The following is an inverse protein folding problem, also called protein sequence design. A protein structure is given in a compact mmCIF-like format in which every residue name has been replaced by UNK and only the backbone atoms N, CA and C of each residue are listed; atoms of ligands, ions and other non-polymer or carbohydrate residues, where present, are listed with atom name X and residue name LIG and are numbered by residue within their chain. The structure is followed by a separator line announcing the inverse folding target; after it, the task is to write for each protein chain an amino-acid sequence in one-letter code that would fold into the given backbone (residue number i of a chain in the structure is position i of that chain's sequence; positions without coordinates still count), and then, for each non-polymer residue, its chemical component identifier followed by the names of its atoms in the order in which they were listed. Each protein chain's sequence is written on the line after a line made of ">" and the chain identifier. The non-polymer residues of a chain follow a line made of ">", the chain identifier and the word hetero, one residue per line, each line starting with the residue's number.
data_IF_885005915347
#
_entry.id   IF_885005915347
#
_cell.length_a   1.000
_cell.length_b   1.000
_cell.length_c   1.000
_cell.angle_alpha   90.00
_cell.angle_beta   90.00
_cell.angle_gamma   90.00
#
_symmetry.space_group_name_H-M   'P 1'
#
loop_
_entity.id
_entity.type
_entity.pdbx_description
1 polymer ?
#
# COMPACT_ATOMS: atom_id res chain seq x y z
N UNK A 1 -30.41 -22.72 46.60
CA UNK A 1 -29.27 -23.70 45.58
C UNK A 1 -30.28 -24.30 44.16
N UNK A 2 -31.48 -24.02 44.06
CA UNK A 2 -32.13 -24.63 43.04
C UNK A 2 -32.22 -23.59 41.42
N UNK A 3 -31.93 -22.34 41.76
CA UNK A 3 -31.62 -21.79 40.47
C UNK A 3 -30.89 -21.99 40.02
N UNK A 4 -29.84 -22.32 40.27
CA UNK A 4 -28.14 -22.06 39.07
C UNK A 4 -28.25 -23.01 37.96
N UNK A 5 -28.80 -24.32 38.05
CA UNK A 5 -28.75 -25.64 37.51
C UNK A 5 -29.49 -25.53 36.19
N UNK A 6 -30.60 -25.06 36.30
CA UNK A 6 -31.16 -24.66 35.04
C UNK A 6 -30.88 -23.35 33.58
N UNK A 7 -29.96 -22.84 34.23
CA UNK A 7 -29.15 -21.58 33.97
C UNK A 7 -28.31 -21.71 32.73
N UNK A 8 -28.21 -21.55 31.49
CA UNK A 8 -27.45 -22.33 30.66
C UNK A 8 -25.81 -21.96 31.19
N UNK A 9 -24.65 -22.86 30.71
CA UNK A 9 -23.36 -22.43 31.09
C UNK A 9 -22.90 -20.83 30.46
N UNK A 10 -23.38 -20.64 29.80
CA UNK A 10 -22.81 -19.53 28.83
C UNK A 10 -22.96 -17.36 29.92
N UNK A 11 -24.73 -17.96 30.36
CA UNK A 11 -25.76 -16.95 30.80
C UNK A 11 -24.92 -16.79 32.21
N UNK A 12 -24.48 -18.10 33.03
CA UNK A 12 -23.83 -17.66 34.32
C UNK A 12 -22.36 -16.83 34.40
N UNK A 13 -21.51 -16.85 33.56
CA UNK A 13 -20.41 -16.38 33.01
C UNK A 13 -20.12 -15.13 33.00
N UNK A 14 -21.93 -14.53 32.00
CA UNK A 14 -21.54 -13.18 31.49
C UNK A 14 -22.64 -12.91 32.99
N UNK A 15 -23.16 -12.79 33.38
CA UNK A 15 -23.85 -12.62 34.56
C UNK A 15 -22.59 -12.30 35.90
N UNK A 16 -21.78 -13.63 35.83
CA UNK A 16 -20.87 -12.96 36.77
C UNK A 16 -19.37 -12.05 36.44
N UNK A 17 -19.35 -11.89 35.27
CA UNK A 17 -18.41 -10.85 34.57
C UNK A 17 -19.39 -9.38 34.85
N UNK A 18 -20.69 -9.63 34.77
CA UNK A 18 -21.47 -7.77 34.43
C UNK A 18 -21.41 -7.82 35.89
N UNK A 19 -21.75 -8.71 37.13
CA UNK A 19 -21.25 -8.59 38.91
C UNK A 19 -20.44 -7.58 38.97
N UNK A 20 -19.34 -8.49 38.20
CA UNK A 20 -17.77 -8.07 38.69
C UNK A 20 -17.45 -6.63 38.04
N UNK A 21 -17.59 -6.22 36.78
CA UNK A 21 -17.87 -5.28 35.99
C UNK A 21 -18.53 -3.81 36.73
N UNK A 22 -20.19 -4.46 37.42
CA UNK A 22 -20.56 -3.19 38.34
C UNK A 22 -19.87 -2.76 39.63
N UNK A 23 -19.70 -3.78 40.48
CA UNK A 23 -18.65 -3.96 41.55
C UNK A 23 -17.70 -2.45 41.26
N UNK A 24 -16.44 -2.78 40.30
CA UNK A 24 -15.65 -2.31 39.70
C UNK A 24 -15.60 -0.46 40.03
N UNK A 25 -16.75 -0.50 39.01
CA UNK A 25 -17.24 0.54 37.98
C UNK A 25 -18.28 1.42 39.48
N UNK A 26 -18.72 0.77 40.14
CA UNK A 26 -19.06 1.61 41.56
C UNK A 26 -18.42 1.78 42.85
N UNK A 27 -17.05 1.22 42.41
CA UNK A 27 -15.54 1.69 43.27
C UNK A 27 -15.23 3.29 43.47
N UNK A 28 -15.75 3.66 44.40
CA UNK A 28 -15.44 5.46 44.92
C UNK A 28 -14.00 5.89 44.53
N UNK A 29 -13.18 4.86 44.52
CA UNK A 29 -11.20 5.43 44.40
C UNK A 29 -11.18 3.78 43.59
N UNK A 30 -10.54 4.11 42.52
CA UNK A 30 -10.10 2.70 41.69
C UNK A 30 -8.74 2.94 41.58
N UNK A 31 -8.15 2.29 41.55
CA UNK A 31 -6.56 1.74 41.57
C UNK A 31 -6.17 1.51 39.71
N UNK A 32 -4.82 1.61 39.26
CA UNK A 32 -4.80 1.38 38.23
C UNK A 32 -4.53 -0.13 37.66
N UNK A 33 -4.81 -0.53 39.14
CA UNK A 33 -5.30 -2.16 38.50
C UNK A 33 -6.77 -2.73 37.89
N UNK A 34 -7.39 -1.91 38.79
CA UNK A 34 -9.00 -1.73 38.43
C UNK A 34 -8.87 -1.52 37.37
N UNK A 35 -8.88 0.08 36.54
CA UNK A 35 -9.02 0.28 34.96
C UNK A 35 -8.44 -0.71 34.25
N UNK A 36 -7.34 -1.53 34.34
CA UNK A 36 -6.98 -2.84 33.60
C UNK A 36 -8.04 -3.66 33.47
N UNK A 37 -8.57 -3.86 34.61
CA UNK A 37 -9.61 -5.80 35.03
C UNK A 37 -10.83 -4.43 34.49
N UNK A 38 -11.46 -3.48 34.84
CA UNK A 38 -12.51 -3.04 33.64
C UNK A 38 -12.39 -3.50 31.91
N UNK A 39 -11.38 -2.88 31.71
CA UNK A 39 -10.79 -2.90 30.19
C UNK A 39 -11.09 -4.76 29.79
N UNK A 40 -10.19 -5.46 30.63
CA UNK A 40 -10.52 -6.61 30.27
C UNK A 40 -11.81 -7.48 30.55
N UNK A 41 -12.79 -6.86 31.71
CA UNK A 41 -14.24 -7.61 31.61
C UNK A 41 -14.83 -6.88 30.24
N UNK A 42 -14.82 -5.66 30.06
CA UNK A 42 -15.67 -5.28 28.68
C UNK A 42 -15.30 -5.66 27.64
N UNK A 43 -13.88 -6.52 27.29
CA UNK A 43 -13.95 -7.36 26.48
C UNK A 43 -14.19 -8.64 26.34
N UNK A 44 -14.20 -9.24 27.51
CA UNK A 44 -15.02 -10.01 27.53
C UNK A 44 -16.47 -10.64 27.30
N UNK A 45 -17.43 -9.58 27.73
CA UNK A 45 -18.71 -9.47 27.68
C UNK A 45 -18.45 -9.38 26.01
N UNK A 46 -18.19 -8.40 25.47
CA UNK A 46 -17.99 -8.02 24.43
C UNK A 46 -17.99 -9.58 23.01
N UNK A 47 -16.91 -10.33 23.49
CA UNK A 47 -17.02 -12.10 23.02
C UNK A 47 -17.55 -12.54 23.56
N UNK A 48 -18.68 -12.65 24.32
CA UNK A 48 -19.79 -13.82 24.89
C UNK A 48 -20.38 -12.84 24.22
N UNK A 49 -21.10 -11.96 24.13
CA UNK A 49 -22.01 -11.01 22.86
C UNK A 49 -21.84 -11.41 21.83
N UNK A 50 -20.59 -11.58 21.64
CA UNK A 50 -20.03 -12.21 19.96
C UNK A 50 -21.22 -13.41 19.54
N UNK A 51 -20.29 -14.60 20.67
CA UNK A 51 -20.71 -15.62 20.75
C UNK A 51 -21.75 -16.08 20.76
N UNK A 52 -22.55 -15.23 21.78
CA UNK A 52 -24.26 -16.30 21.73
C UNK A 52 -25.17 -15.16 20.44
N UNK A 53 -24.58 -14.10 19.75
CA UNK A 53 -24.89 -13.71 18.29
C UNK A 53 -24.85 -14.79 17.34
N UNK A 54 -23.37 -15.34 17.40
CA UNK A 54 -23.26 -16.42 16.26
C UNK A 54 -24.50 -17.64 16.45
N UNK A 55 -24.36 -18.25 18.01
CA UNK A 55 -25.22 -19.24 18.22
C UNK A 55 -26.91 -19.02 17.65
N UNK A 56 -27.15 -17.81 17.51
CA UNK A 56 -28.92 -17.69 17.01
C UNK A 56 -28.87 -17.46 15.70
N UNK A 57 -27.64 -16.89 15.00
CA UNK A 57 -27.10 -15.82 13.63
C UNK A 57 -27.01 -17.48 12.74
N UNK A 58 -25.81 -18.05 12.81
CA UNK A 58 -25.03 -19.08 12.60
C UNK A 58 -24.21 -18.34 11.72
N UNK A 59 -23.72 -16.91 11.57
CA UNK A 59 -22.94 -15.85 10.58
C UNK A 59 -21.54 -15.94 11.57
N UNK A 60 -20.17 -16.00 10.51
CA UNK A 60 -18.95 -16.17 10.85
C UNK A 60 -18.84 -14.66 11.35
N UNK A 61 -19.48 -13.72 10.87
CA UNK A 61 -19.26 -12.22 10.70
C UNK A 61 -19.46 -11.72 12.08
N UNK A 62 -20.33 -12.42 13.34
CA UNK A 62 -20.68 -11.57 14.46
C UNK A 62 -19.59 -12.58 15.46
N UNK A 63 -18.81 -13.92 15.23
CA UNK A 63 -17.59 -13.93 15.74
C UNK A 63 -16.19 -12.98 15.32
N UNK A 64 -16.49 -12.71 14.31
CA UNK A 64 -15.14 -12.04 13.67
C UNK A 64 -15.87 -11.05 12.87
N UNK A 65 -15.28 -9.84 12.89
CA UNK A 65 -15.99 -8.46 12.10
C UNK A 65 -15.25 -8.36 11.26
N UNK A 66 -13.73 -8.92 11.36
CA UNK A 66 -12.99 -8.90 9.86
C UNK A 66 -13.79 -10.04 8.43
N UNK A 67 -14.03 -11.17 9.12
CA UNK A 67 -14.72 -11.73 8.13
C UNK A 67 -15.63 -11.47 7.26
N UNK A 68 -16.65 -10.51 7.60
CA UNK A 68 -17.41 -9.53 6.63
C UNK A 68 -16.65 -8.70 5.30
N UNK A 69 -15.19 -8.45 6.35
CA UNK A 69 -14.25 -7.53 5.32
C UNK A 69 -13.50 -8.41 3.99
N UNK A 70 -13.50 -9.90 4.23
CA UNK A 70 -12.87 -10.67 3.69
C UNK A 70 -13.96 -11.19 2.65
N UNK A 71 -14.66 -11.40 2.34
CA UNK A 71 -15.73 -11.60 2.12
C UNK A 71 -16.00 -10.28 1.03
N UNK A 72 -16.03 -9.35 0.87
CA UNK A 72 -16.53 -7.91 0.49
C UNK A 72 -15.67 -7.45 -0.72
N UNK A 73 -15.08 -8.87 -1.28
CA UNK A 73 -13.98 -8.61 -2.71
C UNK A 73 -13.00 -8.10 -2.75
N UNK A 74 -12.00 -7.98 -3.57
CA UNK A 74 -11.15 -7.06 -3.57
C UNK A 74 -11.24 -5.69 -2.99
N UNK A 75 -10.88 -5.44 -2.31
CA UNK A 75 -10.45 -4.11 -1.51
C UNK A 75 -10.20 -2.85 -2.84
N UNK A 76 -10.96 -2.46 -3.92
CA UNK A 76 -10.08 -1.60 -4.73
C UNK A 76 -10.00 -0.49 -4.19
N UNK A 77 -8.87 -0.54 -3.80
CA UNK A 77 -7.61 0.08 -3.53
C UNK A 77 -6.82 1.09 -4.99
N UNK A 78 -7.21 2.20 -5.19
CA UNK A 78 -6.27 2.54 -6.64
C UNK A 78 -4.96 1.85 -6.69
N UNK A 79 -4.18 0.96 -7.38
CA UNK A 79 -2.93 0.60 -7.91
C UNK A 79 -2.50 1.50 -7.33
N UNK A 80 -1.26 1.25 -6.42
CA UNK A 80 -0.19 2.67 -6.68
C UNK A 80 0.63 2.52 -7.80
N UNK A 81 0.79 3.78 -8.27
CA UNK A 81 1.78 3.59 -9.17
C UNK A 81 1.01 3.39 -10.46
N UNK A 82 -0.06 3.42 -10.31
CA UNK A 82 -0.96 3.04 -12.25
C UNK A 82 -1.01 4.04 -12.82
N UNK A 83 -0.98 3.38 -14.48
CA UNK A 83 -1.15 4.66 -15.48
C UNK A 83 -2.47 4.20 -16.10
N UNK A 84 -3.05 5.20 -16.84
CA UNK A 84 -3.87 4.66 -17.26
C UNK A 84 -3.41 4.43 -18.93
N UNK A 85 -3.66 3.80 -20.50
CA UNK A 85 -3.66 3.90 -21.60
C UNK A 85 -3.20 4.65 -22.01
N UNK A 86 -4.20 5.93 -21.50
CA UNK A 86 -4.23 7.41 -21.92
C UNK A 86 -3.32 7.96 -21.73
N UNK A 87 -3.09 7.83 -19.89
CA UNK A 87 -1.50 8.19 -19.66
C UNK A 87 -0.46 8.05 -20.44
N UNK A 88 -0.31 6.77 -20.61
CA UNK A 88 0.90 6.34 -21.04
C UNK A 88 1.10 6.70 -22.94
N UNK A 89 -0.13 6.70 -23.59
CA UNK A 89 0.08 7.55 -24.88
C UNK A 89 0.51 9.08 -24.46
N UNK A 90 -0.11 9.76 -23.60
CA UNK A 90 0.38 11.37 -23.52
C UNK A 90 1.78 11.34 -23.12
N UNK A 91 1.95 10.41 -21.95
CA UNK A 91 3.88 10.67 -22.01
C UNK A 91 4.15 10.58 -22.82
N UNK A 92 4.35 9.21 -23.95
CA UNK A 92 4.93 9.18 -25.08
C UNK A 92 4.97 10.35 -25.97
N UNK A 93 3.70 11.04 -26.03
CA UNK A 93 3.79 12.33 -27.00
C UNK A 93 4.50 13.31 -26.64
N UNK A 94 4.63 13.10 -25.21
CA UNK A 94 5.24 14.40 -24.33
C UNK A 94 6.58 14.34 -24.67
N UNK A 95 6.75 13.10 -24.43
CA UNK A 95 8.45 12.41 -24.81
C UNK A 95 9.38 13.04 -26.15
N UNK A 96 8.37 12.43 -26.70
CA UNK A 96 9.04 12.74 -28.59
C UNK A 96 9.01 14.54 -28.77
N UNK A 97 7.79 14.65 -28.32
CA UNK A 97 7.82 16.58 -28.72
C UNK A 97 8.67 17.28 -27.32
N UNK A 98 8.78 17.06 -26.50
CA UNK A 98 10.34 17.43 -25.68
C UNK A 98 11.86 17.09 -25.98
N UNK A 99 12.07 16.02 -26.58
CA UNK A 99 13.50 15.70 -27.09
C UNK A 99 13.74 15.99 -28.29
N UNK A 100 15.19 16.58 -27.83
CA UNK A 100 16.18 17.37 -28.78
C UNK A 100 16.40 15.79 -29.97
N UNK A 101 16.82 16.36 -31.23
CA UNK A 101 16.90 15.50 -32.41
C UNK A 101 18.09 14.43 -31.86
N UNK A 102 19.06 14.81 -31.45
CA UNK A 102 20.61 14.18 -30.71
C UNK A 102 19.93 12.98 -29.61
N UNK A 103 18.57 13.14 -28.87
CA UNK A 103 18.43 12.32 -27.75
C UNK A 103 17.60 11.44 -28.71
N UNK A 104 16.52 11.81 -29.62
CA UNK A 104 15.87 10.95 -30.68
C UNK A 104 17.06 9.88 -31.10
N UNK A 105 18.35 10.08 -31.61
CA UNK A 105 19.34 9.52 -31.90
C UNK A 105 19.89 8.53 -31.27
N UNK A 106 19.60 8.76 -29.51
CA UNK A 106 19.63 8.13 -28.71
C UNK A 106 19.05 7.17 -28.88
N UNK A 107 17.52 7.59 -28.75
CA UNK A 107 16.57 6.37 -28.86
C UNK A 107 16.48 5.21 -29.63
N UNK A 108 16.64 5.88 -31.11
CA UNK A 108 16.87 4.70 -32.22
C UNK A 108 17.72 3.92 -32.35
N UNK A 109 18.74 4.32 -31.43
CA UNK A 109 19.55 3.27 -30.95
C UNK A 109 19.52 2.64 -30.30
N UNK A 110 19.30 2.88 -29.43
CA UNK A 110 18.19 1.85 -27.76
C UNK A 110 16.99 1.04 -28.44
N UNK A 111 16.94 1.05 -29.83
CA UNK A 111 16.46 0.17 -30.54
C UNK A 111 16.57 -1.16 -31.12
N UNK A 112 17.70 -0.71 -31.56
CA UNK A 112 18.83 -1.04 -32.68
C UNK A 112 19.45 -2.10 -31.43
N UNK A 113 20.53 -1.73 -30.98
CA UNK A 113 21.51 -2.11 -29.91
C UNK A 113 20.88 -2.46 -29.23
N UNK A 114 21.43 -4.02 -28.05
CA UNK A 114 21.55 -4.11 -26.72
C UNK A 114 22.20 -2.51 -25.53
N UNK A 115 23.72 -2.96 -26.67
CA UNK A 115 24.34 -1.48 -25.67
C UNK A 115 24.33 -0.20 -26.08
N UNK A 116 24.54 0.67 -25.57
CA UNK A 116 24.68 1.73 -26.01
C UNK A 116 26.07 2.32 -25.15
N UNK A 117 26.61 2.74 -26.05
CA UNK A 117 27.95 3.51 -25.51
C UNK A 117 28.14 4.99 -25.73
N UNK A 118 27.80 6.27 -24.61
CA UNK A 118 27.16 7.59 -25.21
C UNK A 118 28.39 8.28 -24.54
N UNK A 119 28.92 9.25 -25.48
CA UNK A 119 30.11 10.02 -24.99
C UNK A 119 29.36 11.48 -25.21
N UNK A 120 29.28 12.32 -23.89
CA UNK A 120 28.68 13.40 -23.78
C UNK A 120 29.57 14.60 -23.15
N UNK A 121 28.90 15.75 -23.89
CA UNK A 121 29.05 16.49 -22.63
C UNK A 121 28.60 17.17 -21.54
N UNK A 122 28.98 18.02 -20.42
CA UNK A 122 28.45 18.35 -19.43
C UNK A 122 26.49 18.93 -19.95
N UNK A 123 25.53 18.82 -19.14
CA UNK A 123 24.45 19.46 -19.44
C UNK A 123 23.50 19.13 -20.39
N UNK A 124 23.71 18.27 -21.34
CA UNK A 124 23.09 17.92 -22.33
C UNK A 124 21.71 17.76 -22.45
N UNK A 125 21.31 17.66 -21.08
CA UNK A 125 19.78 17.04 -20.68
C UNK A 125 19.65 15.32 -20.56
N UNK A 126 21.24 14.45 -20.31
CA UNK A 126 21.07 13.18 -20.04
C UNK A 126 20.05 12.61 -19.44
N UNK A 127 20.42 13.19 -18.22
CA UNK A 127 19.49 12.56 -16.69
C UNK A 127 17.99 12.63 -17.38
N UNK A 128 17.46 13.69 -17.75
CA UNK A 128 16.49 14.09 -17.83
C UNK A 128 15.80 13.19 -18.92
N UNK A 129 16.40 12.81 -20.18
CA UNK A 129 16.25 12.19 -21.25
C UNK A 129 16.21 10.41 -20.82
N UNK A 130 16.63 9.79 -20.19
CA UNK A 130 17.07 8.79 -19.66
C UNK A 130 16.12 8.54 -18.34
N UNK A 131 15.80 9.48 -17.77
CA UNK A 131 14.53 8.90 -16.98
C UNK A 131 13.65 9.26 -17.06
N UNK A 132 12.82 9.45 -18.35
CA UNK A 132 12.36 9.31 -19.21
C UNK A 132 11.91 7.97 -20.27
N UNK A 133 12.80 8.06 -20.67
CA UNK A 133 12.93 6.55 -21.33
C UNK A 133 12.62 5.34 -20.51
N UNK A 134 13.45 5.61 -19.43
CA UNK A 134 13.61 4.28 -18.86
C UNK A 134 12.06 4.04 -18.20
N UNK A 135 11.18 5.53 -17.71
CA UNK A 135 9.61 5.15 -17.10
C UNK A 135 8.77 4.61 -18.45
N UNK A 136 8.72 5.31 -19.46
CA UNK A 136 8.44 4.60 -20.65
C UNK A 136 8.17 3.33 -20.89
N UNK A 137 9.60 2.89 -21.14
CA UNK A 137 10.06 1.41 -21.25
C UNK A 137 9.85 0.23 -20.34
N UNK A 138 9.49 0.98 -18.88
CA UNK A 138 9.00 0.34 -18.26
C UNK A 138 7.45 -0.39 -17.89
N UNK A 139 7.09 0.85 -18.35
CA UNK A 139 5.59 0.69 -19.13
C UNK A 139 4.82 0.04 -20.05
N UNK A 140 6.11 -0.16 -21.39
CA UNK A 140 5.54 -0.75 -22.31
C UNK A 140 5.75 -2.29 -22.16
N UNK A 141 7.42 -2.47 -22.11
CA UNK A 141 7.91 -3.77 -21.59
C UNK A 141 7.59 -4.78 -20.62
N UNK A 142 7.18 -3.98 -19.19
CA UNK A 142 7.23 -4.59 -18.11
C UNK A 142 8.65 -4.95 -17.56
N UNK A 143 9.94 -4.43 -18.02
CA UNK A 143 10.94 -4.72 -17.85
C UNK A 143 11.57 -3.69 -16.63
N UNK A 144 12.37 -4.16 -15.17
CA UNK A 144 12.89 -3.20 -14.41
C UNK A 144 14.13 -2.54 -14.95
N UNK A 145 14.03 -1.17 -14.55
CA UNK A 145 14.98 -0.56 -14.97
C UNK A 145 15.88 0.16 -13.77
N UNK A 146 17.10 0.02 -13.97
CA UNK A 146 18.33 -0.06 -13.03
C UNK A 146 19.05 1.35 -13.18
N UNK A 147 19.16 2.38 -12.09
CA UNK A 147 20.28 3.38 -12.29
C UNK A 147 21.25 3.22 -11.35
N UNK A 148 22.20 3.07 -11.75
CA UNK A 148 23.18 3.47 -11.15
C UNK A 148 24.46 4.23 -11.12
N UNK A 149 24.73 4.71 -10.23
CA UNK A 149 25.53 5.69 -10.30
C UNK A 149 27.12 5.90 -9.19
N UNK A 150 27.46 6.92 -8.80
CA UNK A 150 28.98 6.97 -8.26
C UNK A 150 28.27 7.15 -6.88
N UNK A 151 26.86 8.01 -6.53
CA UNK A 151 26.68 8.42 -5.41
C UNK A 151 24.90 7.54 -5.42
N UNK A 152 24.30 7.27 -4.13
CA UNK A 152 22.62 6.93 -3.97
C UNK A 152 22.52 8.44 -4.70
N UNK A 153 22.72 10.08 -4.21
CA UNK A 153 22.42 10.64 -4.57
C UNK A 153 22.12 11.36 -5.74
N UNK A 154 23.04 11.64 -6.99
CA UNK A 154 22.71 11.23 -7.84
C UNK A 154 22.37 10.32 -8.85
N UNK A 155 21.93 8.93 -8.25
CA UNK A 155 21.03 7.76 -8.34
C UNK A 155 19.54 8.25 -8.31
N UNK A 156 19.58 9.31 -7.63
CA UNK A 156 18.01 9.91 -6.89
C UNK A 156 17.67 10.99 -7.64
N UNK A 157 18.60 11.77 -8.42
CA UNK A 157 17.67 13.21 -9.92
C UNK A 157 17.16 12.05 -10.48
N UNK A 158 17.61 11.01 -11.19
CA UNK A 158 16.87 10.10 -12.15
C UNK A 158 15.52 9.80 -11.45
N UNK A 159 15.15 9.48 -10.12
CA UNK A 159 13.97 9.14 -9.76
C UNK A 159 13.08 10.73 -9.70
N UNK A 160 13.68 11.86 -9.29
CA UNK A 160 13.33 12.78 -9.52
C UNK A 160 13.02 13.41 -10.84
N UNK A 161 13.32 13.05 -11.65
CA UNK A 161 12.50 13.55 -13.46
C UNK A 161 11.58 12.37 -13.37
N UNK A 162 11.87 11.41 -13.16
CA UNK A 162 10.71 10.30 -13.02
C UNK A 162 9.48 10.58 -12.92
N UNK A 163 9.44 10.95 -11.64
CA UNK A 163 8.12 11.51 -10.43
C UNK A 163 7.55 12.69 -11.37
N UNK A 164 8.72 13.79 -11.64
CA UNK A 164 8.26 14.62 -11.74
C UNK A 164 7.42 14.20 -13.49
N UNK A 165 8.19 13.68 -14.15
CA UNK A 165 7.74 13.39 -16.01
C UNK A 165 5.87 12.03 -15.75
N UNK A 166 5.73 11.66 -14.29
CA UNK A 166 4.34 11.08 -13.90
C UNK A 166 3.27 12.12 -13.97
N UNK A 167 4.31 13.03 -13.52
CA UNK A 167 2.90 13.92 -12.82
C UNK A 167 2.64 15.07 -13.92
N UNK A 168 2.95 14.92 -15.21
CA UNK A 168 2.60 15.37 -16.26
C UNK A 168 1.30 14.88 -16.60
N UNK A 169 0.65 13.31 -16.10
CA UNK A 169 -0.64 12.98 -16.22
C UNK A 169 -0.83 12.37 -14.92
N UNK A 170 -1.09 13.57 -13.82
CA UNK A 170 -1.46 13.19 -12.59
C UNK A 170 -1.14 12.20 -11.92
N UNK A 171 -0.32 11.41 -12.51
CA UNK A 171 0.11 10.03 -11.58
C UNK A 171 1.19 10.32 -10.68
N UNK A 172 1.01 9.82 -9.13
CA UNK A 172 2.04 10.42 -8.06
C UNK A 172 3.05 8.68 -7.69
N UNK A 173 3.93 9.10 -8.04
CA UNK A 173 4.80 7.84 -8.45
C UNK A 173 5.15 7.39 -6.73
N UNK A 174 5.27 6.37 -6.01
CA UNK A 174 6.35 6.15 -4.38
C UNK A 174 6.89 5.15 -4.36
N UNK A 175 7.47 4.66 -3.16
CA UNK A 175 8.25 3.89 -2.99
C UNK A 175 9.85 3.83 -3.31
N UNK A 176 10.72 2.92 -2.92
CA UNK A 176 12.23 2.94 -3.52
C UNK A 176 12.45 1.30 -3.32
N UNK A 177 12.93 0.61 -4.24
CA UNK A 177 12.52 1.31 -5.43
C UNK A 177 11.29 1.32 -5.33
N UNK A 178 10.76 2.22 -7.07
CA UNK A 178 9.19 2.55 -7.33
C UNK A 178 8.86 1.15 -8.18
N UNK A 179 7.47 0.76 -7.36
CA UNK A 179 6.67 -0.53 -8.44
C UNK A 179 6.10 -0.12 -9.18
N UNK A 180 6.06 -0.36 -10.66
CA UNK A 180 5.15 0.21 -11.21
C UNK A 180 3.30 -0.88 -11.57
N UNK A 181 2.55 0.13 -11.00
CA UNK A 181 1.02 -0.51 -11.08
C UNK A 181 0.61 -1.76 -11.65
N UNK A 182 0.92 -1.49 -13.02
CA UNK A 182 0.02 -2.07 -14.22
C UNK A 182 0.84 -3.31 -14.84
N UNK A 183 2.41 -3.34 -14.54
CA UNK A 183 2.68 -4.46 -14.83
C UNK A 183 3.98 -5.28 -13.84
N UNK A 184 4.42 -4.39 -12.94
CA UNK A 184 5.65 -4.90 -11.82
C UNK A 184 6.79 -4.23 -12.43
N UNK A 185 6.55 -3.93 -12.95
CA UNK A 185 8.32 -3.35 -13.32
C UNK A 185 8.83 -2.63 -12.06
N UNK A 186 9.93 -2.47 -12.09
CA UNK A 186 10.41 -1.76 -10.94
C UNK A 186 11.54 -0.88 -11.43
N UNK A 187 11.82 0.24 -10.90
CA UNK A 187 13.06 1.79 -10.95
C UNK A 187 13.64 1.32 -9.77
N UNK A 188 14.74 0.92 -10.18
CA UNK A 188 15.74 0.91 -9.08
C UNK A 188 16.67 1.35 -9.17
N UNK A 189 17.53 2.02 -7.41
CA UNK A 189 18.45 3.62 -7.42
C UNK A 189 19.52 2.86 -6.26
N UNK A 190 20.53 2.68 -7.64
CA UNK A 190 21.92 2.17 -6.80
C UNK A 190 23.29 3.10 -6.42
N UNK A 191 23.63 3.59 -5.75
CA UNK A 191 24.94 4.40 -5.71
C UNK A 191 26.12 3.56 -4.97
#
# INVERSE_FOLDING_TARGET
>A
RDGWDGIAPISRVESSLEARLIQLIAKPQKSGGDFKEIDLLGRQIERLARVNRYSQTGNEADLNPNVANRNKGERKRPKKNFFSDEAVAKLEEIFFDQSFEYQLQWYRAGLAHRIRDILKSRQIGATFYFSREALLRALKTGHNQIFLSASKTQAYVFREYIIQFARLVDVDLTGDPIVIGNNGAKLIFLG
#
